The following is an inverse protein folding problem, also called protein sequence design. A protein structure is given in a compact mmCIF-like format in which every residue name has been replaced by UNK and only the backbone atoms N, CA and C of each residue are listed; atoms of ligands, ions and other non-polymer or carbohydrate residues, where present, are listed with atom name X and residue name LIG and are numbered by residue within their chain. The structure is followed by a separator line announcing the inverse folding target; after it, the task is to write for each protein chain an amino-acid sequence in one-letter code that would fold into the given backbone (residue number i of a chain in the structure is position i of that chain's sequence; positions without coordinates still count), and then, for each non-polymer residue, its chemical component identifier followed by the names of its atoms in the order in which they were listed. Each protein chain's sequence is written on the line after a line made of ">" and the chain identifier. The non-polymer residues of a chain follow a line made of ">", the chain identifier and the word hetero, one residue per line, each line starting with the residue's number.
data_IF_634830770108
#
_entry.id   IF_634830770108
#
_cell.length_a   1.000
_cell.length_b   1.000
_cell.length_c   1.000
_cell.angle_alpha   90.00
_cell.angle_beta   90.00
_cell.angle_gamma   90.00
#
_symmetry.space_group_name_H-M   'P 1'
#
loop_
_entity.id
_entity.type
_entity.pdbx_description
1 polymer ?
#
# COMPACT_ATOMS: atom_id res chain seq x y z
N UNK A 1 36.05 7.49 -1.39
CA UNK A 1 34.59 7.23 -0.60
C UNK A 1 34.23 6.18 -1.13
N UNK A 2 34.20 5.42 -2.54
CA UNK A 2 33.99 4.13 -2.48
C UNK A 2 34.45 3.13 -1.64
N UNK A 3 36.54 3.01 -1.50
CA UNK A 3 37.19 1.77 -0.59
C UNK A 3 36.89 1.92 0.65
N UNK A 4 36.07 2.81 1.56
CA UNK A 4 35.41 3.18 2.65
C UNK A 4 34.28 2.57 2.84
N UNK A 5 33.54 3.03 1.69
CA UNK A 5 32.35 2.08 2.05
C UNK A 5 32.32 0.62 1.20
N UNK A 6 33.35 0.20 0.52
CA UNK A 6 33.22 -1.61 0.50
C UNK A 6 33.69 -2.09 1.89
N UNK A 7 34.90 -1.54 2.55
CA UNK A 7 35.77 -2.24 3.81
C UNK A 7 34.63 -2.30 4.75
N UNK A 8 33.81 -1.25 5.07
CA UNK A 8 32.74 -0.92 5.71
C UNK A 8 31.42 -2.12 5.57
N UNK A 9 31.03 -2.14 4.29
CA UNK A 9 29.93 -3.34 3.61
C UNK A 9 30.23 -4.66 3.82
N UNK A 10 31.46 -4.52 3.09
CA UNK A 10 31.90 -6.14 3.53
C UNK A 10 33.05 -6.56 4.32
N UNK A 11 32.68 -6.15 5.65
CA UNK A 11 32.86 -6.52 6.98
C UNK A 11 32.10 -7.67 7.25
N UNK A 12 32.69 -8.71 8.01
CA UNK A 12 31.84 -9.97 7.70
C UNK A 12 30.64 -9.69 8.75
N UNK A 13 30.48 -8.96 9.65
CA UNK A 13 29.41 -8.67 10.73
C UNK A 13 28.76 -7.73 9.92
N UNK A 14 28.65 -6.76 9.18
CA UNK A 14 27.71 -6.00 8.61
C UNK A 14 27.11 -6.65 7.62
N UNK A 15 27.75 -7.62 6.85
CA UNK A 15 27.88 -8.30 5.28
C UNK A 15 26.36 -9.67 6.18
N UNK A 16 27.10 -10.36 7.33
CA UNK A 16 26.13 -11.41 7.72
C UNK A 16 24.85 -10.89 8.59
N UNK A 17 24.61 -9.90 9.28
CA UNK A 17 23.61 -8.53 9.60
C UNK A 17 22.60 -8.70 8.32
N UNK A 18 23.24 -8.24 7.04
CA UNK A 18 22.06 -7.57 6.00
C UNK A 18 21.80 -8.92 5.37
N UNK A 19 22.50 -10.29 5.46
CA UNK A 19 22.16 -11.47 4.92
C UNK A 19 21.28 -12.23 5.64
N UNK A 20 21.45 -12.46 7.08
CA UNK A 20 20.55 -13.14 8.02
C UNK A 20 19.51 -12.50 8.32
N UNK A 21 19.69 -11.21 8.06
CA UNK A 21 17.96 -10.45 8.74
C UNK A 21 17.35 -9.73 7.72
N UNK A 22 17.80 -9.45 6.47
CA UNK A 22 17.17 -8.64 5.38
C UNK A 22 17.02 -9.22 3.82
N UNK A 23 17.21 -10.59 3.58
CA UNK A 23 17.19 -11.17 3.02
C UNK A 23 15.70 -11.78 3.15
N UNK A 24 15.23 -12.03 2.45
CA UNK A 24 13.36 -12.89 2.41
C UNK A 24 13.81 -14.34 1.45
N UNK A 25 13.33 -15.25 2.16
CA UNK A 25 13.26 -16.42 1.14
C UNK A 25 11.60 -16.47 0.10
N UNK A 26 11.65 -16.13 -0.56
CA UNK A 26 10.15 -16.49 -1.76
C UNK A 26 10.13 -17.50 -2.48
N UNK A 27 9.50 -18.88 -1.43
CA UNK A 27 9.65 -19.86 -1.27
C UNK A 27 8.63 -20.33 -2.67
N UNK A 28 7.60 -19.57 -3.28
CA UNK A 28 6.86 -19.52 -4.75
C UNK A 28 7.80 -19.78 -5.78
N UNK A 29 8.99 -19.26 -5.81
CA UNK A 29 10.03 -19.11 -6.61
C UNK A 29 11.39 -19.64 -6.77
N UNK A 30 11.15 -20.12 -4.82
CA UNK A 30 12.82 -20.62 -4.71
C UNK A 30 13.86 -19.67 -4.37
N UNK A 31 14.19 -18.44 -4.58
CA UNK A 31 14.82 -17.35 -4.89
C UNK A 31 14.49 -16.50 -3.36
N UNK A 32 15.91 -16.20 -3.05
CA UNK A 32 16.19 -15.10 -1.99
C UNK A 32 16.37 -13.40 -2.33
N UNK A 33 15.18 -12.64 -2.02
CA UNK A 33 15.47 -11.43 -2.05
C UNK A 33 16.19 -10.62 -1.12
N UNK A 34 16.72 -9.64 -1.87
CA UNK A 34 17.45 -8.98 -1.05
C UNK A 34 17.05 -7.88 -1.22
N UNK A 35 16.74 -7.17 0.22
CA UNK A 35 16.21 -5.65 -0.08
C UNK A 35 16.31 -4.70 -0.29
N UNK A 36 16.33 -3.69 -1.23
CA UNK A 36 16.43 -2.46 -1.76
C UNK A 36 17.30 -1.18 -0.50
N UNK A 37 18.24 -0.25 -0.64
CA UNK A 37 18.19 0.67 0.81
C UNK A 37 16.97 0.98 1.39
N UNK A 38 16.65 1.86 0.41
CA UNK A 38 15.39 2.58 0.51
C UNK A 38 14.58 1.71 1.71
N UNK A 39 14.37 0.65 1.07
CA UNK A 39 13.60 -0.77 2.06
C UNK A 39 13.85 -1.07 3.21
N UNK A 40 14.98 -1.38 3.47
CA UNK A 40 15.70 -1.11 4.84
C UNK A 40 15.42 0.01 5.73
N UNK A 41 16.03 0.94 5.52
CA UNK A 41 15.81 2.27 6.14
C UNK A 41 14.55 2.00 6.56
N UNK A 42 13.66 1.63 5.48
CA UNK A 42 12.16 1.86 6.11
C UNK A 42 11.88 1.03 7.22
N UNK A 43 12.16 -0.47 7.05
CA UNK A 43 12.00 -1.36 8.04
C UNK A 43 12.80 -1.13 9.35
N UNK A 44 14.12 -0.38 9.13
CA UNK A 44 14.47 -0.52 10.50
C UNK A 44 13.98 0.83 11.11
N UNK A 45 13.37 1.95 10.49
CA UNK A 45 12.78 3.12 11.05
C UNK A 45 11.35 2.42 12.43
N UNK A 46 10.50 1.87 11.52
CA UNK A 46 9.90 0.67 11.79
C UNK A 46 10.14 0.02 13.28
N UNK A 47 11.30 -0.34 12.95
CA UNK A 47 11.61 -1.60 14.47
C UNK A 47 12.06 -0.50 15.05
N UNK A 48 12.73 0.46 15.25
CA UNK A 48 13.17 1.69 15.90
C UNK A 48 12.00 2.42 16.64
N UNK A 49 10.85 3.13 16.05
CA UNK A 49 9.46 2.53 16.55
C UNK A 49 9.05 1.76 17.27
N UNK A 50 9.12 0.44 16.97
CA UNK A 50 8.55 -0.65 17.78
C UNK A 50 9.38 -1.16 19.24
N UNK A 51 10.39 -0.37 18.92
CA UNK A 51 11.17 -0.78 20.32
C UNK A 51 11.24 0.12 21.25
N UNK A 52 11.31 1.25 20.82
CA UNK A 52 11.85 2.56 21.72
C UNK A 52 10.55 3.59 21.80
N UNK A 53 9.58 3.14 20.97
CA UNK A 53 8.15 4.33 21.28
C UNK A 53 7.11 3.22 21.20
N UNK A 54 5.85 3.88 21.44
CA UNK A 54 4.17 3.38 21.65
C UNK A 54 3.98 4.27 20.41
N UNK A 55 4.65 5.12 19.55
CA UNK A 55 4.18 6.24 18.44
C UNK A 55 3.74 5.21 17.47
N UNK A 56 2.88 5.67 17.13
CA UNK A 56 2.50 5.15 15.17
C UNK A 56 3.27 5.46 13.86
N UNK A 57 3.10 5.33 13.26
CA UNK A 57 4.31 6.18 11.96
C UNK A 57 3.44 5.27 10.46
N UNK A 58 4.49 6.24 9.42
CA UNK A 58 3.96 5.54 7.97
C UNK A 58 4.91 5.69 7.15
N UNK A 59 4.63 4.98 6.55
CA UNK A 59 5.75 4.96 5.31
C UNK A 59 5.24 5.57 3.79
N UNK A 60 5.74 6.51 3.18
CA UNK A 60 5.38 6.68 2.01
C UNK A 60 6.45 6.32 0.75
N UNK A 61 5.81 5.68 0.21
CA UNK A 61 6.66 4.70 -1.10
C UNK A 61 5.47 4.94 -1.95
N UNK A 62 5.93 5.03 -3.17
CA UNK A 62 5.48 5.04 -4.44
C UNK A 62 4.90 3.88 -4.94
N UNK A 63 4.41 3.61 -5.99
CA UNK A 63 3.81 2.48 -6.76
C UNK A 63 5.20 1.76 -7.47
N UNK A 64 5.13 0.70 -7.32
CA UNK A 64 6.24 -0.08 -7.58
C UNK A 64 7.32 -0.20 -7.04
N UNK A 65 7.73 0.89 -6.38
CA UNK A 65 8.46 0.60 -4.79
C UNK A 65 8.89 -0.75 -4.11
N UNK A 66 8.23 -1.70 -4.29
CA UNK A 66 7.82 -2.88 -3.92
C UNK A 66 7.92 -3.18 -1.82
N UNK A 67 6.17 -2.32 -1.60
CA UNK A 67 5.73 -1.88 -0.46
C UNK A 67 5.53 -3.01 0.08
N UNK A 68 5.39 -4.06 -0.55
CA UNK A 68 4.56 -5.66 -0.17
C UNK A 68 5.56 -6.28 0.88
N UNK A 69 6.58 -6.38 -0.14
CA UNK A 69 7.85 -7.08 0.57
C UNK A 69 8.76 -6.36 1.35
N UNK A 70 8.92 -4.76 1.53
CA UNK A 70 9.14 -4.20 2.48
C UNK A 70 7.97 -3.82 3.81
N UNK A 71 7.11 -4.14 3.38
CA UNK A 71 6.27 -4.37 4.86
C UNK A 71 6.23 -5.72 5.50
N UNK A 72 6.13 -6.72 4.14
CA UNK A 72 6.49 -7.97 5.19
C UNK A 72 7.58 -8.15 5.92
N UNK A 73 8.82 -8.01 5.53
CA UNK A 73 9.74 -7.78 6.52
C UNK A 73 9.31 -7.57 7.42
N UNK A 74 9.19 -5.80 7.53
CA UNK A 74 9.10 -5.43 8.80
C UNK A 74 8.01 -6.13 9.97
N UNK A 75 6.90 -6.78 9.01
CA UNK A 75 6.37 -8.08 10.24
C UNK A 75 7.22 -8.87 10.31
N UNK A 76 7.94 -9.58 9.86
CA UNK A 76 8.59 -10.75 10.21
C UNK A 76 9.43 -10.39 11.22
N UNK A 77 10.23 -9.36 11.16
CA UNK A 77 11.31 -8.56 12.01
C UNK A 77 11.03 -8.08 13.67
N UNK A 78 9.55 -7.65 13.44
CA UNK A 78 8.72 -7.44 14.49
C UNK A 78 8.08 -8.51 15.04
N UNK A 79 7.93 -9.66 14.39
CA UNK A 79 7.15 -10.61 15.38
C UNK A 79 8.55 -11.87 15.95
N UNK A 80 9.94 -11.06 15.25
CA UNK A 80 10.77 -12.00 16.22
C UNK A 80 11.66 -11.11 17.66
N UNK A 81 10.78 -9.94 18.01
CA UNK A 81 10.66 -9.14 19.48
C UNK A 81 9.61 -10.12 20.73
N UNK A 82 10.88 -9.87 21.23
CA UNK A 82 9.98 -10.69 22.52
C UNK A 82 8.47 -10.19 23.13
N UNK A 83 8.87 -8.78 23.34
CA UNK A 83 7.77 -7.87 23.50
C UNK A 83 6.67 -7.58 22.44
N UNK A 84 6.45 -8.42 21.36
CA UNK A 84 5.55 -8.42 20.54
C UNK A 84 4.43 -9.68 20.66
N UNK A 85 3.90 -9.45 20.35
CA UNK A 85 2.91 -10.86 20.91
C UNK A 85 2.32 -11.12 19.63
N UNK A 86 1.56 -10.36 18.83
CA UNK A 86 1.14 -10.79 17.89
C UNK A 86 1.80 -9.58 16.73
N UNK A 87 1.63 -9.74 15.47
CA UNK A 87 1.96 -8.73 14.25
C UNK A 87 0.41 -9.08 12.93
N UNK A 88 0.07 -8.54 13.08
CA UNK A 88 -1.38 -8.29 12.10
C UNK A 88 -0.88 -7.36 10.90
N UNK A 89 -0.66 -8.47 9.68
CA UNK A 89 -1.01 -7.49 8.35
C UNK A 89 -2.11 -7.15 7.38
N UNK A 90 -2.47 -5.93 7.57
CA UNK A 90 -3.96 -5.85 7.36
C UNK A 90 -3.97 -5.18 6.19
N UNK A 91 -4.99 -5.74 5.27
CA UNK A 91 -5.16 -4.94 3.53
C UNK A 91 -6.30 -4.90 3.19
N UNK A 92 -6.98 -4.07 2.07
CA UNK A 92 -8.12 -4.11 2.14
C UNK A 92 -8.48 -5.39 1.65
N UNK A 93 -9.93 -5.59 1.24
CA UNK A 93 -10.45 -7.13 0.40
C UNK A 93 -10.28 -6.78 -0.75
N UNK A 94 -10.16 -5.56 -1.54
CA UNK A 94 -9.78 -5.37 -2.68
C UNK A 94 -8.82 -5.62 -3.51
N UNK A 95 -7.45 -5.79 -2.70
CA UNK A 95 -6.05 -5.77 -2.65
C UNK A 95 -5.94 -7.27 -2.49
N UNK A 96 -6.83 -7.67 -1.92
CA UNK A 96 -6.48 -8.99 -1.41
C UNK A 96 -6.86 -10.31 -2.32
N UNK A 97 -6.73 -9.68 -3.97
CA UNK A 97 -6.61 -10.71 -5.03
C UNK A 97 -6.32 -11.80 -5.14
N UNK A 98 -6.07 -12.84 -5.93
CA UNK A 98 -5.40 -14.01 -5.95
C UNK A 98 -3.94 -13.94 -6.03
N UNK A 99 -3.55 -13.02 -6.88
CA UNK A 99 -1.89 -12.72 -7.03
C UNK A 99 -1.86 -12.35 -5.59
N UNK A 100 -1.97 -11.57 -5.00
CA UNK A 100 -1.72 -10.57 -3.56
C UNK A 100 -1.51 -11.76 -2.27
N UNK A 101 -2.62 -12.61 -2.06
CA UNK A 101 -2.44 -13.43 -1.61
C UNK A 101 -1.62 -14.81 -1.82
N UNK A 102 -1.47 -15.09 -3.07
CA UNK A 102 -0.56 -16.13 -3.65
C UNK A 102 1.10 -15.11 -3.16
N UNK A 103 1.67 -13.94 -2.78
CA UNK A 103 2.49 -13.33 -2.96
C UNK A 103 2.65 -13.83 -1.28
N UNK A 104 1.59 -13.27 -0.34
CA UNK A 104 1.77 -13.49 1.09
C UNK A 104 1.99 -14.99 1.10
N UNK A 105 1.39 -16.10 1.08
CA UNK A 105 1.55 -17.38 1.27
C UNK A 105 3.49 -17.87 0.67
N UNK A 106 3.61 -16.95 -0.41
CA UNK A 106 4.84 -16.95 -0.85
C UNK A 106 5.94 -16.52 0.32
N UNK A 107 5.53 -15.64 1.18
CA UNK A 107 6.71 -15.13 1.96
C UNK A 107 6.47 -15.80 3.47
N UNK A 108 5.32 -16.31 3.76
CA UNK A 108 4.85 -17.06 4.99
C UNK A 108 3.33 -18.25 4.64
N UNK A 109 3.98 -19.44 4.32
CA UNK A 109 2.96 -20.36 4.29
C UNK A 109 2.35 -20.57 5.74
N UNK A 110 1.00 -20.65 5.32
CA UNK A 110 -0.38 -20.51 5.97
C UNK A 110 -0.72 -19.42 6.95
N UNK A 111 0.29 -18.47 6.66
CA UNK A 111 -0.12 -16.63 7.33
C UNK A 111 -1.40 -16.07 6.36
N UNK A 112 -1.94 -16.52 5.20
CA UNK A 112 -3.03 -15.64 4.79
C UNK A 112 -4.10 -16.15 5.17
N UNK A 113 -5.29 -15.81 5.60
CA UNK A 113 -6.52 -16.16 6.02
C UNK A 113 -7.40 -16.00 4.61
N UNK A 114 -7.20 -16.77 4.16
CA UNK A 114 -7.87 -17.40 2.70
C UNK A 114 -9.22 -17.64 2.27
N UNK A 115 -9.65 -17.32 3.92
CA UNK A 115 -11.09 -17.53 3.50
C UNK A 115 -12.21 -16.49 4.09
N UNK A 116 -13.50 -16.35 3.59
CA UNK A 116 -13.99 -14.98 4.22
C UNK A 116 -14.77 -14.98 5.05
N UNK A 117 -14.72 -16.21 5.89
CA UNK A 117 -14.90 -16.42 7.31
C UNK A 117 -14.41 -15.77 8.96
N UNK A 118 -14.84 -15.04 9.44
CA UNK A 118 -14.61 -13.91 10.67
C UNK A 118 -13.91 -15.29 11.71
N UNK A 119 -14.44 -16.50 11.87
CA UNK A 119 -14.14 -17.04 12.71
C UNK A 119 -12.88 -17.69 12.56
N UNK A 120 -12.23 -17.95 11.40
CA UNK A 120 -11.43 -18.31 10.94
C UNK A 120 -9.88 -17.67 11.31
N UNK A 121 -10.07 -16.06 11.21
CA UNK A 121 -9.43 -15.20 11.97
C UNK A 121 -9.28 -15.14 13.44
N UNK A 122 -10.72 -15.71 14.12
CA UNK A 122 -10.42 -15.41 15.66
C UNK A 122 -9.73 -16.62 16.26
N UNK A 123 -9.92 -17.70 15.49
CA UNK A 123 -9.01 -19.10 15.85
C UNK A 123 -7.70 -18.66 15.44
N UNK A 124 -7.57 -18.03 14.80
CA UNK A 124 -6.04 -17.56 14.35
C UNK A 124 -4.99 -16.32 15.60
N UNK A 125 -6.24 -15.55 15.50
CA UNK A 125 -5.80 -14.72 17.04
C UNK A 125 -5.34 -15.29 18.50
N UNK A 126 -6.02 -16.79 18.51
CA UNK A 126 -5.96 -17.56 19.79
C UNK A 126 -4.23 -18.57 19.48
N UNK A 127 -4.04 -18.59 18.15
CA UNK A 127 -3.41 -19.69 17.56
C UNK A 127 -1.79 -19.55 18.26
N UNK A 128 -0.69 -20.25 18.19
CA UNK A 128 0.38 -19.77 18.68
C UNK A 128 1.70 -19.05 17.76
N UNK A 129 0.71 -18.88 16.01
CA UNK A 129 0.96 -17.92 15.36
C UNK A 129 1.75 -16.55 15.79
N UNK A 130 2.58 -16.04 15.32
CA UNK A 130 3.06 -14.73 15.83
C UNK A 130 2.36 -13.90 13.92
N UNK A 131 2.40 -14.55 13.55
CA UNK A 131 2.08 -13.03 12.06
C UNK A 131 0.66 -13.88 11.65
N UNK A 132 -0.38 -12.79 11.06
CA UNK A 132 -1.66 -12.65 10.74
C UNK A 132 -1.91 -11.92 9.42
N UNK A 133 -2.31 -12.50 8.68
CA UNK A 133 -2.74 -11.51 7.32
C UNK A 133 -4.19 -11.78 7.69
N UNK A 134 -4.64 -10.72 7.32
CA UNK A 134 -6.49 -10.68 6.92
C UNK A 134 -6.60 -9.24 6.81
N UNK A 135 -8.00 -9.01 6.30
CA UNK A 135 -8.55 -7.78 5.71
C UNK A 135 -9.17 -6.95 6.67
N UNK A 136 -9.35 -5.20 6.56
CA UNK A 136 -9.70 -4.56 7.62
C UNK A 136 -10.97 -4.99 7.52
N UNK A 137 -11.94 -5.29 6.79
CA UNK A 137 -13.53 -5.94 6.81
C UNK A 137 -13.74 -7.12 7.86
N UNK A 138 -13.08 -8.08 8.33
CA UNK A 138 -12.67 -9.23 9.26
C UNK A 138 -11.79 -8.83 10.76
N UNK A 139 -11.25 -7.83 10.48
CA UNK A 139 -10.80 -7.49 11.47
C UNK A 139 -11.77 -6.65 11.79
N UNK A 140 -12.48 -5.43 11.28
CA UNK A 140 -13.73 -4.86 12.06
C UNK A 140 -15.19 -5.58 12.04
N UNK A 141 -15.00 -6.83 11.74
CA UNK A 141 -16.26 -7.47 12.12
C UNK A 141 -16.19 -8.10 12.99
N UNK A 142 -14.68 -8.45 13.46
CA UNK A 142 -13.97 -9.51 15.05
C UNK A 142 -14.67 -8.22 16.03
N UNK A 143 -14.00 -7.25 15.97
CA UNK A 143 -14.27 -6.31 17.12
C UNK A 143 -15.73 -5.54 17.46
N UNK A 144 -16.32 -5.72 16.21
CA UNK A 144 -17.83 -4.97 16.55
C UNK A 144 -19.00 -5.84 16.48
N UNK A 145 -18.64 -6.97 16.19
CA UNK A 145 -19.78 -7.99 16.67
C UNK A 145 -19.53 -8.41 18.54
N UNK A 146 -20.55 -8.54 19.00
CA UNK A 146 -20.64 -8.84 20.32
C UNK A 146 -20.24 -10.26 20.36
N UNK A 147 -20.38 -11.54 19.57
CA UNK A 147 -20.41 -12.77 19.25
C UNK A 147 -18.87 -12.88 19.12
N UNK A 148 -18.07 -12.45 18.40
CA UNK A 148 -16.53 -12.07 18.15
C UNK A 148 -15.99 -11.95 19.21
N UNK A 149 -16.52 -10.33 19.18
CA UNK A 149 -15.68 -9.27 20.52
C UNK A 149 -15.27 -10.40 21.86
N UNK A 150 -16.42 -11.21 22.10
CA UNK A 150 -16.53 -11.42 23.60
C UNK A 150 -15.36 -13.09 23.55
N UNK A 151 -14.75 -13.15 22.02
CA UNK A 151 -14.30 -14.47 22.24
C UNK A 151 -12.76 -13.63 22.10
N UNK A 152 -12.15 -12.83 21.54
CA UNK A 152 -11.12 -12.03 21.33
C UNK A 152 -10.36 -11.52 22.21
N UNK A 153 -11.71 -10.65 23.33
CA UNK A 153 -11.56 -10.17 24.32
C UNK A 153 -10.05 -10.40 25.59
N UNK A 154 -9.42 -12.04 25.57
CA UNK A 154 -8.18 -12.43 26.31
C UNK A 154 -6.91 -11.42 25.64
N UNK A 155 -7.37 -11.52 24.06
CA UNK A 155 -5.94 -10.40 23.54
C UNK A 155 -5.56 -8.98 23.14
N UNK A 156 -7.19 -8.25 23.80
CA UNK A 156 -7.27 -6.94 23.35
C UNK A 156 -6.13 -6.12 24.14
N UNK A 157 -5.52 -6.29 25.43
CA UNK A 157 -3.67 -5.57 25.94
C UNK A 157 -3.12 -6.54 25.78
N UNK A 158 -3.16 -7.21 24.80
CA UNK A 158 -1.72 -7.76 24.15
C UNK A 158 -1.13 -6.64 23.14
N UNK A 159 0.37 -6.87 23.37
CA UNK A 159 1.22 -5.63 22.50
C UNK A 159 1.29 -6.38 21.18
N UNK A 160 0.46 -5.64 20.17
CA UNK A 160 -0.02 -5.91 18.59
C UNK A 160 0.80 -4.76 18.15
N UNK A 161 1.41 -5.03 16.78
CA UNK A 161 1.40 -4.45 16.12
C UNK A 161 1.33 -4.76 14.56
N UNK A 162 0.31 -3.56 14.40
CA UNK A 162 -0.20 -4.29 13.19
C UNK A 162 0.09 -2.87 11.58
N UNK A 163 0.10 -3.15 11.11
CA UNK A 163 0.70 -2.99 9.73
C UNK A 163 -0.16 -3.09 8.40
N UNK A 164 -0.67 -1.75 7.97
CA UNK A 164 -1.71 -1.55 6.80
C UNK A 164 -1.45 -1.22 5.51
N UNK A 165 -1.28 -1.87 4.49
CA UNK A 165 -1.00 -1.70 3.27
C UNK A 165 -2.32 -1.11 3.00
N UNK A 166 -1.92 -0.11 1.79
CA UNK A 166 -2.97 1.10 0.57
C UNK A 166 -3.66 1.63 2.09
N UNK A 167 -2.94 2.18 3.23
CA UNK A 167 -3.85 3.10 4.19
C UNK A 167 -4.27 4.39 3.66
N UNK A 168 -4.64 4.51 2.29
CA UNK A 168 -5.42 6.05 1.83
C UNK A 168 -7.03 5.96 1.35
N UNK A 169 -7.38 4.93 1.49
CA UNK A 169 -8.31 4.09 1.14
C UNK A 169 -9.63 4.95 1.42
N UNK A 170 -10.61 5.36 1.10
CA UNK A 170 -12.18 6.22 2.05
C UNK A 170 -12.80 5.48 3.35
N UNK A 171 -12.45 4.11 3.07
CA UNK A 171 -12.81 3.28 4.01
C UNK A 171 -12.69 3.00 5.34
N UNK A 172 -11.49 3.37 5.59
CA UNK A 172 -10.40 3.01 6.32
C UNK A 172 -10.95 3.96 7.71
N UNK A 173 -10.85 4.97 7.86
CA UNK A 173 -11.19 5.79 8.98
C UNK A 173 -11.75 5.32 10.08
N UNK A 174 -13.57 4.68 9.85
CA UNK A 174 -14.32 4.24 10.63
C UNK A 174 -14.01 3.03 10.85
N UNK A 175 -13.47 2.31 11.07
CA UNK A 175 -13.13 0.75 10.78
C UNK A 175 -11.81 0.84 12.03
N UNK A 176 -10.86 1.82 11.37
CA UNK A 176 -9.73 2.07 12.05
C UNK A 176 -9.93 2.23 13.29
N UNK A 177 -11.00 3.63 13.88
CA UNK A 177 -10.76 3.91 14.73
C UNK A 177 -11.50 2.83 15.65
N UNK A 178 -12.89 2.03 15.42
CA UNK A 178 -13.34 0.80 15.70
C UNK A 178 -12.22 -0.31 16.51
N UNK A 179 -11.21 -0.94 15.79
CA UNK A 179 -10.19 -1.42 15.74
C UNK A 179 -9.43 -1.04 16.89
N UNK A 180 -8.28 0.21 16.96
CA UNK A 180 -8.06 0.87 17.88
C UNK A 180 -8.55 1.43 19.17
N UNK A 181 -9.90 1.27 19.14
CA UNK A 181 -10.69 1.45 20.38
C UNK A 181 -10.70 -0.08 21.15
N UNK A 182 -10.52 -1.23 20.43
CA UNK A 182 -10.60 -2.01 21.10
C UNK A 182 -9.32 -3.10 21.56
N UNK A 183 -8.35 -2.66 20.57
CA UNK A 183 -6.75 -3.03 20.93
C UNK A 183 -6.36 -2.04 21.83
N UNK A 184 -6.07 -1.85 22.94
CA UNK A 184 -5.81 -1.00 23.27
C UNK A 184 -4.41 -0.56 23.68
N UNK A 185 -3.38 -2.09 23.46
CA UNK A 185 -1.90 -2.07 23.33
C UNK A 185 -1.03 -1.82 21.96
N UNK A 186 -2.62 -1.32 20.84
CA UNK A 186 -1.98 -1.86 19.69
C UNK A 186 -0.98 -0.67 18.72
N UNK A 187 0.08 -0.82 18.26
CA UNK A 187 0.79 0.16 17.53
C UNK A 187 0.49 -0.53 15.79
N UNK A 188 0.25 1.01 15.17
CA UNK A 188 0.19 1.03 13.88
C UNK A 188 1.07 1.44 12.58
N UNK A 189 1.03 0.95 12.05
CA UNK A 189 2.16 1.41 10.72
C UNK A 189 1.35 1.36 9.56
N UNK A 190 1.37 2.91 8.37
CA UNK A 190 0.47 2.69 7.48
C UNK A 190 1.65 2.65 6.38
N UNK A 191 1.49 1.55 5.63
CA UNK A 191 2.18 2.03 3.67
C UNK A 191 1.07 2.60 2.74
N UNK A 192 1.79 3.57 1.95
CA UNK A 192 0.86 4.14 0.98
C UNK A 192 1.62 4.63 0.19
N UNK A 193 1.72 4.75 -1.38
CA UNK A 193 2.18 5.69 -2.19
C UNK A 193 1.65 6.81 -2.44
N UNK A 194 0.06 7.08 -1.78
CA UNK A 194 -0.57 8.52 -2.08
C UNK A 194 -1.13 8.71 -0.31
N UNK A 195 -0.56 9.52 0.26
CA UNK A 195 -0.69 9.97 1.41
C UNK A 195 -1.61 11.04 1.29
N UNK A 196 -3.01 10.71 2.26
CA UNK A 196 -3.82 11.96 1.84
C UNK A 196 -2.89 13.35 3.08
N UNK A 197 -2.89 14.26 2.39
CA UNK A 197 -2.78 15.79 3.22
C UNK A 197 -3.88 16.64 3.69
N UNK A 198 -3.76 17.96 4.02
CA UNK A 198 -4.59 18.39 4.39
C UNK A 198 -5.78 19.21 2.77
N UNK A 199 -5.07 19.02 1.90
CA UNK A 199 -5.63 20.00 0.50
C UNK A 199 -6.66 18.24 -0.39
N UNK A 200 -6.18 17.38 -0.07
CA UNK A 200 -7.19 16.01 -0.44
C UNK A 200 -8.08 15.46 0.45
N UNK A 201 -8.05 16.08 1.33
CA UNK A 201 -9.14 15.18 2.90
C UNK A 201 -10.05 15.10 2.81
N UNK A 202 -10.36 13.43 2.55
CA UNK A 202 -11.48 12.62 2.57
C UNK A 202 -12.09 12.64 3.72
N UNK A 203 -13.45 13.30 3.84
CA UNK A 203 -14.47 12.81 5.62
C UNK A 203 -13.54 13.88 6.95
N UNK A 204 -12.11 14.98 6.40
CA UNK A 204 -12.17 15.47 6.87
C UNK A 204 -10.54 14.92 7.99
N UNK A 205 -10.37 13.59 7.53
CA UNK A 205 -9.23 12.86 8.07
C UNK A 205 -7.85 12.94 6.95
N UNK A 206 -6.41 13.44 7.61
CA UNK A 206 -5.31 13.37 6.47
C UNK A 206 -4.79 11.39 7.03
N UNK A 207 -3.63 10.83 6.30
CA UNK A 207 -3.03 9.76 6.77
C UNK A 207 -2.29 10.42 7.70
N UNK A 208 -1.52 11.68 8.14
CA UNK A 208 -0.84 11.85 9.62
C UNK A 208 -1.70 11.66 10.97
N UNK A 209 -3.13 12.42 10.71
CA UNK A 209 -3.83 12.71 11.89
C UNK A 209 -4.06 10.43 12.36
N UNK A 210 -4.01 9.48 11.12
CA UNK A 210 -4.87 8.21 11.28
C UNK A 210 -3.38 7.61 11.63
N UNK A 211 -2.29 7.93 11.26
CA UNK A 211 -1.30 6.92 11.72
C UNK A 211 0.29 8.03 12.25
N UNK A 212 -0.25 9.19 12.35
CA UNK A 212 1.35 10.00 13.01
C UNK A 212 2.39 10.27 12.00
N UNK A 213 3.73 10.53 12.24
CA UNK A 213 4.64 10.73 11.67
C UNK A 213 5.37 10.10 10.48
N UNK A 214 5.18 10.60 9.31
CA UNK A 214 6.26 10.02 8.24
C UNK A 214 7.40 9.81 8.50
N UNK A 215 7.63 8.05 8.93
CA UNK A 215 9.06 7.62 9.31
C UNK A 215 10.02 7.51 8.39
N UNK A 216 9.66 7.36 6.73
CA UNK A 216 10.20 7.25 5.62
C UNK A 216 9.42 7.46 4.44
N UNK A 217 10.60 8.07 3.65
CA UNK A 217 9.67 8.27 2.02
C UNK A 217 10.88 7.87 0.73
N UNK A 218 9.70 7.28 -0.25
CA UNK A 218 10.77 7.23 -1.41
C UNK A 218 9.62 7.25 -2.49
N UNK A 219 9.96 8.76 -3.15
CA UNK A 219 9.04 9.27 -4.26
C UNK A 219 9.04 8.60 -5.30
N UNK A 220 8.25 9.20 -6.45
CA UNK A 220 8.43 8.93 -7.67
C UNK A 220 9.69 9.46 -8.38
N UNK A 221 10.28 10.35 -7.74
CA UNK A 221 11.11 11.30 -8.28
C UNK A 221 12.47 10.48 -8.24
N UNK A 222 12.53 9.93 -6.68
CA UNK A 222 13.76 8.65 -6.26
C UNK A 222 13.66 7.34 -6.65
N UNK A 223 12.49 7.13 -7.31
CA UNK A 223 12.32 6.04 -8.28
C UNK A 223 12.95 5.81 -9.39
N UNK A 224 12.66 6.89 -10.23
CA UNK A 224 13.42 7.44 -11.15
C UNK A 224 14.43 7.55 -11.57
N UNK A 225 14.95 8.43 -10.47
CA UNK A 225 16.07 8.39 -10.76
C UNK A 225 17.51 7.45 -10.14
N UNK A 226 16.50 6.38 -9.51
CA UNK A 226 17.36 4.97 -9.20
C UNK A 226 16.96 3.96 -10.67
N UNK A 227 15.84 4.39 -11.04
CA UNK A 227 16.16 3.42 -12.61
C UNK A 227 15.05 2.65 -12.84
N UNK A 228 14.10 2.43 -11.16
CA UNK A 228 13.29 1.22 -10.25
C UNK A 228 11.88 1.38 -11.46
N UNK A 229 11.38 2.92 -12.04
CA UNK A 229 9.99 3.39 -12.47
C UNK A 229 10.57 4.34 -13.48
N UNK A 230 10.20 3.89 -14.82
CA UNK A 230 10.35 4.87 -15.80
C UNK A 230 9.98 6.30 -15.64
N UNK A 231 10.85 7.39 -16.06
CA UNK A 231 10.46 8.41 -16.53
C UNK A 231 8.80 8.86 -17.23
N UNK A 232 8.51 10.02 -17.23
CA UNK A 232 7.49 10.59 -17.89
C UNK A 232 7.45 11.86 -17.77
N UNK A 233 6.67 12.42 -18.80
CA UNK A 233 6.31 13.61 -19.13
C UNK A 233 4.96 14.12 -18.71
N UNK A 234 4.62 15.09 -18.26
CA UNK A 234 3.24 15.73 -17.95
C UNK A 234 2.99 16.79 -18.97
N UNK A 235 2.24 16.77 -19.21
CA UNK A 235 1.65 18.03 -20.27
C UNK A 235 0.21 18.37 -19.99
N UNK A 236 0.33 19.55 -19.68
CA UNK A 236 -1.26 20.34 -18.88
C UNK A 236 -1.79 20.78 -20.50
N UNK A 237 -3.41 20.24 -20.89
CA UNK A 237 -3.64 21.10 -21.61
C UNK A 237 -4.82 22.20 -21.23
N UNK A 238 -4.52 23.54 -21.48
CA UNK A 238 -5.65 24.83 -20.79
C UNK A 238 -6.76 24.58 -22.10
N UNK A 239 -7.89 24.01 -21.70
CA UNK A 239 -8.84 24.52 -22.52
C UNK A 239 -9.21 25.97 -22.40
N UNK A 240 -10.47 26.39 -23.23
CA UNK A 240 -11.29 27.92 -22.87
C UNK A 240 -11.72 27.73 -21.57
N UNK A 241 -10.78 28.58 -20.91
CA UNK A 241 -11.07 28.78 -19.00
C UNK A 241 -12.64 29.27 -18.67
N UNK A 242 -13.46 29.80 -19.38
CA UNK A 242 -14.70 30.22 -19.51
C UNK A 242 -15.69 29.14 -19.39
N UNK A 243 -15.67 27.89 -19.61
CA UNK A 243 -16.74 26.43 -19.74
C UNK A 243 -16.23 25.93 -18.40
N UNK A 244 -17.14 25.48 -17.73
CA UNK A 244 -17.59 25.05 -16.79
C UNK A 244 -17.56 23.67 -17.22
N UNK A 245 -17.04 22.89 -15.60
CA UNK A 245 -16.31 21.35 -15.78
C UNK A 245 -17.57 20.87 -16.18
N UNK A 246 -17.66 20.12 -16.88
CA UNK A 246 -18.63 18.97 -17.55
C UNK A 246 -19.71 19.59 -18.16
N UNK A 247 -19.26 20.82 -19.17
CA UNK A 247 -20.06 21.40 -20.26
C UNK A 247 -19.74 20.20 -21.26
N UNK A 248 -21.15 20.39 -22.39
CA UNK A 248 -20.61 19.22 -23.52
C UNK A 248 -19.84 19.98 -24.78
N UNK A 249 -19.65 20.59 -24.92
CA UNK A 249 -18.93 21.74 -25.91
C UNK A 249 -17.20 21.64 -25.25
N UNK A 250 -16.87 21.49 -23.91
CA UNK A 250 -15.18 21.25 -23.47
C UNK A 250 -15.58 20.01 -23.58
N UNK A 251 -16.10 18.78 -23.33
CA UNK A 251 -16.05 17.27 -23.31
C UNK A 251 -15.35 17.11 -24.57
N UNK A 252 -16.27 17.47 -25.91
CA UNK A 252 -15.89 17.74 -26.97
C UNK A 252 -14.63 18.20 -27.47
N UNK A 253 -14.34 19.01 -27.23
CA UNK A 253 -12.84 19.72 -27.62
C UNK A 253 -11.53 18.72 -26.47
N UNK A 254 -11.95 18.43 -25.48
CA UNK A 254 -10.73 17.04 -24.84
C UNK A 254 -10.90 15.92 -26.08
N UNK A 255 -12.14 15.68 -26.58
CA UNK A 255 -12.07 14.28 -27.07
C UNK A 255 -11.02 14.85 -28.29
N UNK A 256 -11.65 15.79 -28.72
CA UNK A 256 -10.67 16.37 -30.59
C UNK A 256 -9.11 16.32 -30.45
N UNK A 257 -8.79 17.06 -28.56
CA UNK A 257 -7.29 17.13 -28.41
C UNK A 257 -7.01 15.80 -28.67
N UNK A 258 -7.68 14.72 -27.86
CA UNK A 258 -6.85 13.40 -27.34
C UNK A 258 -6.40 12.63 -29.01
N UNK A 259 -7.84 12.59 -29.51
CA UNK A 259 -8.04 11.80 -30.85
C UNK A 259 -6.61 12.59 -31.89
N UNK A 260 -6.86 13.44 -31.98
CA UNK A 260 -5.81 14.67 -32.84
C UNK A 260 -4.02 14.29 -32.12
N UNK A 261 -4.25 13.88 -30.91
CA UNK A 261 -2.61 13.46 -30.65
C UNK A 261 -2.46 12.33 -30.73
N UNK A 262 -3.62 11.65 -30.56
CA UNK A 262 -3.68 10.12 -30.14
C UNK A 262 -2.27 9.73 -30.87
N UNK A 263 -2.04 9.67 -32.48
CA UNK A 263 -1.04 9.17 -33.05
C UNK A 263 0.53 9.43 -32.56
N UNK A 264 0.67 10.71 -32.16
CA UNK A 264 1.57 11.17 -31.84
C UNK A 264 1.72 10.78 -30.75
N UNK A 265 1.22 10.57 -29.68
CA UNK A 265 1.29 10.44 -28.31
C UNK A 265 1.42 8.75 -27.50
N UNK A 266 1.19 8.39 -28.72
CA UNK A 266 1.02 6.40 -28.86
C UNK A 266 2.40 5.79 -29.68
N UNK A 267 2.83 6.78 -30.43
CA UNK A 267 3.94 6.39 -31.22
C UNK A 267 3.47 5.58 -32.45
N UNK A 268 2.40 5.97 -33.19
CA UNK A 268 1.27 5.64 -34.31
C UNK A 268 0.86 4.29 -33.93
N UNK A 269 0.39 3.80 -32.79
CA UNK A 269 -0.54 2.74 -31.97
C UNK A 269 0.66 1.56 -31.60
N UNK A 270 2.30 1.91 -30.89
CA UNK A 270 3.26 1.23 -31.14
C UNK A 270 2.50 0.86 -29.39
N UNK A 271 1.72 2.09 -28.60
CA UNK A 271 1.50 2.13 -27.31
C UNK A 271 0.13 2.35 -27.26
N UNK A 272 -0.20 1.97 -25.99
CA UNK A 272 -1.47 1.95 -25.72
C UNK A 272 -1.79 2.95 -24.79
N UNK A 273 -2.93 3.71 -24.95
CA UNK A 273 -3.33 4.86 -24.02
C UNK A 273 -4.60 4.52 -22.65
N UNK A 274 -4.74 5.16 -22.11
CA UNK A 274 -5.29 5.05 -20.80
C UNK A 274 -6.12 6.31 -20.83
N UNK A 275 -7.43 6.54 -21.23
CA UNK A 275 -8.08 7.83 -20.57
C UNK A 275 -9.33 7.75 -19.07
N UNK A 276 -8.49 8.09 -17.94
CA UNK A 276 -9.18 8.89 -17.03
C UNK A 276 -10.00 9.61 -16.98
N UNK A 277 -11.86 9.41 -15.86
CA UNK A 277 -11.95 10.53 -15.76
C UNK A 277 -12.90 10.65 -14.17
N UNK A 278 -13.11 11.46 -14.10
CA UNK A 278 -13.65 11.70 -12.64
C UNK A 278 -14.89 10.54 -12.10
N UNK A 279 -15.78 10.14 -13.20
CA UNK A 279 -16.87 9.38 -12.89
C UNK A 279 -17.21 8.21 -13.80
N UNK A 280 -18.36 7.61 -13.78
CA UNK A 280 -18.91 6.53 -14.39
C UNK A 280 -19.75 7.18 -15.39
N UNK A 281 -20.22 7.75 -14.94
CA UNK A 281 -21.18 9.07 -15.84
C UNK A 281 -20.47 9.81 -16.61
N UNK A 282 -19.74 10.37 -16.35
CA UNK A 282 -18.61 10.89 -17.37
C UNK A 282 -17.95 10.16 -18.20
N UNK A 283 -17.27 9.10 -17.71
CA UNK A 283 -16.92 8.16 -18.50
C UNK A 283 -17.92 7.99 -20.07
N UNK A 284 -19.16 7.52 -19.18
CA UNK A 284 -20.26 6.84 -20.54
C UNK A 284 -20.51 8.18 -21.41
N UNK A 285 -20.22 9.51 -20.99
CA UNK A 285 -20.79 10.51 -22.06
C UNK A 285 -19.16 10.57 -23.31
N UNK A 286 -18.12 10.27 -22.80
CA UNK A 286 -16.98 10.95 -22.97
C UNK A 286 -16.60 9.41 -24.48
N UNK A 287 -17.24 8.08 -23.85
CA UNK A 287 -17.42 6.93 -25.18
C UNK A 287 -18.12 7.31 -26.26
N UNK A 288 -19.83 8.20 -25.62
CA UNK A 288 -20.37 8.26 -27.13
C UNK A 288 -20.09 9.51 -27.75
N UNK A 289 -19.56 10.48 -27.15
CA UNK A 289 -18.13 11.85 -28.09
C UNK A 289 -17.33 10.78 -29.04
N UNK A 290 -16.58 10.03 -28.69
CA UNK A 290 -15.46 9.58 -29.09
C UNK A 290 -16.34 8.61 -30.17
N UNK A 291 -17.01 7.72 -29.83
CA UNK A 291 -18.10 6.73 -31.03
C UNK A 291 -18.19 7.95 -32.41
N UNK A 292 -18.80 9.46 -31.98
CA UNK A 292 -18.94 9.83 -33.16
C UNK A 292 -18.18 10.38 -33.59
N UNK A 293 -16.97 10.46 -33.58
CA UNK A 293 -15.51 11.05 -34.24
C UNK A 293 -14.62 9.70 -34.85
N UNK A 294 -14.81 8.17 -34.52
CA UNK A 294 -14.32 7.15 -34.48
C UNK A 294 -14.49 6.06 -35.16
N UNK A 295 -15.85 6.02 -35.25
CA UNK A 295 -16.96 5.13 -36.02
C UNK A 295 -17.07 5.99 -37.45
N UNK A 296 -16.70 4.60 -38.74
CA UNK A 296 -16.51 5.09 -39.75
C UNK A 296 -17.90 5.78 -40.21
N UNK A 297 -17.89 6.47 -41.07
CA UNK A 297 -19.21 7.53 -41.48
C UNK A 297 -20.17 6.09 -42.06
N UNK A 298 -21.40 6.58 -42.10
CA UNK A 298 -22.18 5.11 -43.01
C UNK A 298 -22.11 5.68 -44.24
#
# INVERSE_FOLDING_TARGET
>A
ELDKFAAFFCEKCTLGKIIGKYIVLHEGDKCLMVLRPYQFYAVEKILDKVKNSNDNGYIWHTTGAGKTLTSFKAAQLASELDDVDKVMFVVDRHDLDTQTQSEYEAFEPGAVDGTDNTDELVKRLHSNSKIIITTIQKLNAAVSKTWYSAKIEAIRHSRIVMIFDECHRSHFGESHKRIMKFFDNAQVFGFTGTPIFTENAIDGHTTKEIFGNCLHQYLIKDAIADENVLGFLVEYYHGNEEVEKGNANRMEEIAKFILNNFNKSTFDGEFDALFAVQSVPMLIRYYKICLLYTSPSP
#
